data_IF_450375038906
#
_entry.id   IF_450375038906
#
_cell.length_a   1.000
_cell.length_b   1.000
_cell.length_c   1.000
_cell.angle_alpha   90.00
_cell.angle_beta   90.00
_cell.angle_gamma   90.00
#
_symmetry.space_group_name_H-M   'P 1'
#
loop_
_entity.id
_entity.type
_entity.pdbx_description
1 polymer ?
#
# COMPACT_ATOMS: atom_id res chain seq x y z
N UNK A 1 15.56 13.18 -7.00
CA UNK A 1 14.27 13.47 -6.83
C UNK A 1 14.17 14.44 -5.32
N UNK A 2 13.70 15.47 -6.05
CA UNK A 2 12.83 15.86 -4.90
C UNK A 2 11.96 16.08 -3.44
N UNK A 3 12.25 16.42 -2.58
CA UNK A 3 10.69 16.09 -1.29
C UNK A 3 10.94 17.38 -0.57
N UNK A 4 9.58 17.52 -0.11
CA UNK A 4 9.29 18.21 0.39
C UNK A 4 8.11 17.73 2.10
N UNK A 5 8.32 18.30 2.91
CA UNK A 5 7.16 18.05 4.07
C UNK A 5 6.56 19.04 4.10
N UNK A 6 4.91 19.16 4.34
CA UNK A 6 4.18 20.21 5.23
C UNK A 6 3.84 19.62 6.42
N UNK A 7 3.53 20.06 7.65
CA UNK A 7 2.86 19.68 8.37
C UNK A 7 1.21 20.16 8.47
N UNK A 8 0.18 19.89 7.83
CA UNK A 8 -1.15 20.55 7.63
C UNK A 8 -1.93 20.17 9.52
N UNK A 9 -2.68 21.66 9.47
CA UNK A 9 -2.99 21.45 11.21
C UNK A 9 -4.83 20.99 10.71
N UNK A 10 -5.28 20.18 11.08
CA UNK A 10 -6.65 19.58 11.32
C UNK A 10 -7.40 20.70 11.93
N UNK A 11 -6.99 21.22 13.08
CA UNK A 11 -7.54 22.58 13.70
C UNK A 11 -7.93 23.14 13.15
N UNK A 12 -7.70 23.65 12.02
CA UNK A 12 -7.46 24.97 11.51
C UNK A 12 -8.85 24.46 9.88
N UNK A 13 -8.50 23.28 10.04
CA UNK A 13 -9.68 22.84 8.66
C UNK A 13 -9.50 21.45 8.95
N UNK A 14 -10.88 20.81 9.76
CA UNK A 14 -10.72 18.97 9.43
C UNK A 14 -10.33 18.56 8.20
N UNK A 15 -11.28 18.83 7.35
CA UNK A 15 -11.25 18.19 6.39
C UNK A 15 -10.54 18.69 4.91
N UNK A 16 -9.23 18.75 5.58
CA UNK A 16 -8.07 19.37 4.27
C UNK A 16 -7.86 18.57 3.28
N UNK A 17 -7.52 17.13 3.69
CA UNK A 17 -7.75 16.09 2.75
C UNK A 17 -8.68 15.61 1.62
N UNK A 18 -9.95 15.82 2.50
CA UNK A 18 -11.12 15.42 1.86
C UNK A 18 -11.51 16.76 0.93
N UNK A 19 -11.54 18.01 0.87
CA UNK A 19 -12.01 18.98 0.25
C UNK A 19 -10.42 19.04 -1.35
N UNK A 20 -9.09 18.64 -0.95
CA UNK A 20 -8.03 18.42 -2.19
C UNK A 20 -8.66 17.43 -2.76
N UNK A 21 -9.17 16.08 -2.28
CA UNK A 21 -9.77 15.07 -2.81
C UNK A 21 -10.98 15.44 -3.74
N UNK A 22 -11.77 15.96 -3.26
CA UNK A 22 -12.91 16.52 -4.00
C UNK A 22 -12.82 17.11 -5.55
N UNK A 23 -11.78 17.68 -5.18
CA UNK A 23 -11.35 18.77 -6.51
C UNK A 23 -10.36 18.21 -7.24
N UNK A 24 -9.52 17.17 -6.77
CA UNK A 24 -8.77 15.97 -7.52
C UNK A 24 -9.15 14.77 -8.38
N UNK A 25 -10.37 14.44 -7.69
CA UNK A 25 -11.13 13.42 -8.35
C UNK A 25 -12.33 14.26 -9.50
N UNK A 26 -12.54 15.52 -9.36
CA UNK A 26 -13.11 16.32 -10.17
C UNK A 26 -12.55 16.62 -11.42
N UNK A 27 -11.38 17.00 -11.17
CA UNK A 27 -10.27 17.95 -12.17
C UNK A 27 -9.34 17.01 -12.78
N UNK A 28 -8.79 15.88 -11.92
CA UNK A 28 -7.59 15.54 -11.87
C UNK A 28 -6.18 15.91 -11.66
N UNK A 29 -6.62 17.14 -11.05
CA UNK A 29 -5.80 18.21 -10.44
C UNK A 29 -5.98 18.65 -9.21
N UNK A 30 -5.26 19.64 -8.43
CA UNK A 30 -5.61 19.96 -7.26
C UNK A 30 -4.48 21.03 -6.45
N UNK A 31 -4.86 22.18 -6.42
CA UNK A 31 -3.56 23.24 -5.74
C UNK A 31 -3.67 22.99 -4.20
N UNK A 32 -2.73 22.31 -4.22
CA UNK A 32 -2.38 22.96 -2.36
C UNK A 32 -1.32 24.02 -2.00
N UNK A 33 -2.46 24.91 -0.84
CA UNK A 33 -1.95 26.16 -1.35
C UNK A 33 -0.35 26.47 0.35
N UNK A 34 0.86 27.02 -0.10
CA UNK A 34 1.79 27.21 1.01
C UNK A 34 0.76 28.62 1.90
N UNK A 35 0.94 28.69 2.72
CA UNK A 35 0.47 29.95 3.21
C UNK A 35 1.14 30.12 3.69
N UNK A 36 1.33 32.11 4.14
CA UNK A 36 2.59 32.88 4.18
C UNK A 36 2.97 32.55 5.47
N UNK A 37 4.25 32.41 5.77
CA UNK A 37 4.87 32.25 6.93
C UNK A 37 5.14 33.61 7.39
N UNK A 38 5.05 33.91 8.72
CA UNK A 38 5.26 34.59 9.25
C UNK A 38 6.75 34.68 9.76
N UNK A 39 7.86 33.94 9.49
CA UNK A 39 8.98 33.81 9.58
C UNK A 39 9.59 33.94 8.33
N UNK A 40 10.84 35.19 7.79
CA UNK A 40 11.47 35.43 6.91
C UNK A 40 12.70 34.81 7.09
N UNK A 41 13.03 33.59 6.39
CA UNK A 41 14.58 33.44 6.41
C UNK A 41 14.97 33.01 5.13
N UNK A 42 15.94 33.84 4.30
CA UNK A 42 15.81 34.24 2.99
C UNK A 42 16.87 33.13 2.16
N UNK A 43 18.04 32.32 2.79
CA UNK A 43 18.35 31.26 2.08
C UNK A 43 17.64 30.01 2.18
N UNK A 44 16.55 30.21 3.19
CA UNK A 44 15.71 29.00 3.05
C UNK A 44 14.94 29.40 1.55
N UNK A 45 14.52 30.27 1.51
CA UNK A 45 13.42 30.37 0.24
C UNK A 45 14.59 30.49 -1.25
N UNK A 46 15.22 30.68 -0.99
CA UNK A 46 16.27 30.46 -2.28
C UNK A 46 16.39 29.36 -2.55
N UNK A 47 16.56 28.10 -1.79
CA UNK A 47 16.70 26.56 -1.47
C UNK A 47 15.29 26.19 -2.06
N UNK A 48 14.38 27.01 -1.56
CA UNK A 48 12.45 26.21 -2.07
C UNK A 48 12.62 26.74 -3.64
N UNK A 49 12.96 27.77 -3.71
CA UNK A 49 12.55 28.41 -5.36
C UNK A 49 13.44 27.59 -6.46
N UNK A 50 14.20 26.76 -5.88
CA UNK A 50 15.15 26.07 -6.95
C UNK A 50 14.60 24.87 -7.41
N UNK A 51 14.22 24.15 -6.35
CA UNK A 51 13.13 22.88 -6.06
C UNK A 51 11.64 23.41 -6.82
N UNK A 52 11.53 24.30 -6.89
CA UNK A 52 9.88 24.99 -7.37
C UNK A 52 10.14 25.11 -8.92
N UNK A 53 11.33 25.59 -9.43
CA UNK A 53 11.63 25.70 -10.67
C UNK A 53 12.08 24.16 -11.25
N UNK A 54 12.51 23.57 -10.79
CA UNK A 54 13.34 22.05 -10.98
C UNK A 54 11.75 21.16 -11.31
N UNK A 55 10.83 21.51 -10.57
CA UNK A 55 9.29 20.54 -10.32
C UNK A 55 8.42 21.23 -11.62
N UNK A 56 8.34 19.59 -12.69
CA UNK A 56 7.76 19.21 -14.27
C UNK A 56 7.21 17.96 -14.12
N UNK A 57 6.36 17.61 -14.87
CA UNK A 57 5.93 16.72 -14.98
C UNK A 57 6.82 15.66 -15.08
N UNK A 58 8.10 15.40 -15.90
CA UNK A 58 9.37 14.48 -15.97
C UNK A 58 9.73 14.33 -14.20
N UNK A 59 10.16 15.34 -14.14
CA UNK A 59 10.64 15.63 -12.59
C UNK A 59 9.64 16.28 -11.39
N UNK A 60 8.53 15.26 -11.45
CA UNK A 60 8.08 15.74 -10.06
C UNK A 60 8.70 15.99 -8.80
N UNK A 61 8.47 16.36 -7.89
CA UNK A 61 8.12 16.53 -6.41
C UNK A 61 7.46 15.59 -6.07
N UNK A 62 7.85 14.45 -4.78
CA UNK A 62 7.36 14.29 -3.39
C UNK A 62 6.72 15.08 -2.34
N UNK A 63 5.68 15.73 -2.35
CA UNK A 63 5.32 16.09 -0.91
C UNK A 63 4.64 15.59 -0.19
N UNK A 64 5.40 15.35 0.90
CA UNK A 64 4.84 14.86 2.15
C UNK A 64 4.12 15.52 2.98
N UNK A 65 2.71 15.36 3.52
CA UNK A 65 1.70 15.79 3.58
C UNK A 65 1.51 14.83 5.30
N UNK A 66 1.22 15.80 6.61
CA UNK A 66 1.62 15.02 7.79
C UNK A 66 0.91 15.90 8.59
N UNK A 67 0.15 15.16 9.80
CA UNK A 67 -0.59 15.71 10.57
C UNK A 67 0.02 15.02 12.54
N UNK A 68 0.79 13.89 12.26
CA UNK A 68 1.22 13.48 13.14
C UNK A 68 0.75 12.15 13.49
N UNK A 69 -0.35 11.68 12.70
CA UNK A 69 -1.27 10.88 12.85
C UNK A 69 -1.17 10.12 11.64
N UNK A 70 -1.43 10.69 10.74
CA UNK A 70 -1.54 10.13 9.22
C UNK A 70 -0.53 11.04 8.38
N UNK A 71 -0.51 10.06 7.18
CA UNK A 71 1.22 10.64 6.08
C UNK A 71 0.45 10.61 5.12
N UNK A 72 0.57 11.57 4.02
CA UNK A 72 0.26 11.13 2.83
C UNK A 72 1.16 11.84 1.71
N UNK A 73 1.60 11.01 0.72
CA UNK A 73 2.59 11.92 -0.54
C UNK A 73 1.81 12.21 -1.30
N UNK A 74 2.04 13.25 -1.98
CA UNK A 74 1.26 13.80 -3.57
C UNK A 74 2.52 13.86 -4.49
N UNK A 75 2.07 13.83 -5.29
CA UNK A 75 2.45 13.98 -6.68
C UNK A 75 3.04 15.25 -7.19
N UNK A 76 3.50 16.38 -7.11
CA UNK A 76 3.54 17.26 -7.08
C UNK A 76 3.88 17.48 -8.87
N UNK A 77 3.79 18.11 -10.02
CA UNK A 77 3.86 18.52 -11.39
C UNK A 77 4.06 19.60 -11.66
N UNK A 78 3.97 20.92 -11.01
CA UNK A 78 4.44 22.53 -11.39
C UNK A 78 3.91 23.29 -9.89
N UNK A 79 4.92 24.03 -9.33
CA UNK A 79 4.25 25.33 -8.42
C UNK A 79 4.46 26.39 -8.64
N UNK A 80 3.18 27.22 -8.67
CA UNK A 80 2.70 28.16 -9.22
C UNK A 80 2.38 29.30 -8.20
N UNK A 81 1.74 30.35 -8.37
CA UNK A 81 1.56 31.57 -7.52
C UNK A 81 -0.12 31.76 -8.43
N UNK A 82 0.39 31.72 -9.61
CA UNK A 82 -0.91 31.51 -10.35
C UNK A 82 -1.75 30.67 -10.46
N UNK A 83 -2.49 29.95 -10.36
CA UNK A 83 -3.62 28.47 -10.73
C UNK A 83 -4.95 29.26 -11.19
N UNK A 84 -5.49 27.82 -11.82
CA UNK A 84 -6.72 28.38 -12.17
C UNK A 84 -7.60 28.44 -11.19
N UNK A 85 -8.61 28.77 -10.65
CA UNK A 85 -9.52 28.97 -9.19
C UNK A 85 -10.52 27.62 -9.04
N UNK A 86 -10.45 26.91 -10.42
CA UNK A 86 -11.24 25.74 -9.96
C UNK A 86 -10.33 24.66 -9.71
N UNK A 87 -9.23 24.69 -9.45
CA UNK A 87 -8.33 23.70 -8.73
C UNK A 87 -8.06 24.24 -6.93
N UNK A 88 -8.66 25.25 -6.90
CA UNK A 88 -8.47 25.42 -5.12
C UNK A 88 -9.39 25.45 -4.67
N UNK A 89 -9.50 24.41 -3.54
CA UNK A 89 -10.46 23.95 -2.53
C UNK A 89 -11.17 25.20 -2.00
N UNK A 90 -12.67 25.30 -1.86
CA UNK A 90 -13.51 26.63 -1.73
C UNK A 90 -12.81 27.12 0.01
N UNK A 91 -12.10 26.56 0.91
CA UNK A 91 -11.90 27.02 2.31
C UNK A 91 -10.83 27.94 1.98
N UNK A 92 -9.92 28.17 1.20
CA UNK A 92 -9.11 28.89 1.34
C UNK A 92 -9.57 30.32 0.71
N UNK A 93 -10.83 30.43 0.03
CA UNK A 93 -11.24 31.73 -0.20
C UNK A 93 -12.06 31.91 1.18
N UNK A 94 -12.89 31.18 1.82
CA UNK A 94 -13.91 31.19 2.42
C UNK A 94 -13.09 32.09 4.12
N UNK A 95 -11.76 31.68 4.27
CA UNK A 95 -11.47 31.74 4.90
C UNK A 95 -10.03 32.49 4.72
N UNK A 96 -10.22 33.54 3.94
CA UNK A 96 -9.14 34.45 3.04
C UNK A 96 -7.82 34.07 3.73
N UNK A 97 -6.98 33.18 3.05
CA UNK A 97 -5.85 32.64 3.45
C UNK A 97 -4.81 33.20 1.95
N UNK A 98 -3.98 33.99 2.43
CA UNK A 98 -2.95 34.78 2.10
C UNK A 98 -1.95 33.11 1.83
N UNK A 99 -2.23 32.88 0.20
CA UNK A 99 -0.87 31.97 -0.03
C UNK A 99 -0.28 32.09 -1.24
N UNK A 100 0.93 31.84 -0.91
CA UNK A 100 2.04 32.51 -1.34
C UNK A 100 2.29 31.57 -2.65
N UNK A 101 2.38 30.26 -3.06
CA UNK A 101 2.40 29.17 -3.57
C UNK A 101 1.51 28.27 -3.72
N UNK A 102 0.90 27.58 -4.73
CA UNK A 102 -0.02 26.21 -4.66
C UNK A 102 1.18 25.29 -5.65
N UNK A 103 1.04 24.21 -4.84
CA UNK A 103 1.52 22.90 -5.49
C UNK A 103 0.65 22.00 -6.12
N UNK A 104 1.02 21.79 -7.26
CA UNK A 104 -0.20 21.20 -8.44
C UNK A 104 -0.10 19.56 -8.14
N UNK A 105 -0.88 19.14 -7.90
CA UNK A 105 -1.11 17.68 -6.78
C UNK A 105 -1.51 17.07 -8.45
N UNK A 106 -1.32 16.24 -9.04
CA UNK A 106 -1.67 14.91 -9.58
C UNK A 106 -2.27 13.75 -9.59
N UNK A 107 -1.88 13.50 -8.19
CA UNK A 107 -1.99 11.95 -7.77
C UNK A 107 -1.59 12.12 -6.30
N UNK A 108 -2.38 11.62 -5.13
CA UNK A 108 -2.34 11.99 -3.97
C UNK A 108 -2.40 10.24 -3.70
N UNK A 109 -1.76 9.49 -2.37
CA UNK A 109 -1.35 8.42 -1.77
C UNK A 109 -1.17 8.20 -0.34
N UNK A 110 -2.13 7.24 0.20
CA UNK A 110 -2.22 7.25 1.65
C UNK A 110 -0.90 6.55 2.33
N UNK A 111 -0.09 6.64 3.33
CA UNK A 111 1.02 6.02 3.40
C UNK A 111 0.79 5.69 4.69
N UNK A 112 -0.36 6.30 6.17
CA UNK A 112 -0.19 5.83 7.00
C UNK A 112 -1.19 6.76 7.15
N UNK A 113 -2.69 6.13 8.22
CA UNK A 113 -3.94 6.55 8.99
C UNK A 113 -3.70 6.46 9.87
N UNK A 114 -4.04 7.00 10.97
CA UNK A 114 -4.06 7.21 12.73
C UNK A 114 -2.72 6.39 12.91
N UNK A 115 -1.37 5.70 13.02
CA UNK A 115 -0.82 4.80 13.38
C UNK A 115 0.34 5.34 13.60
N UNK A 116 0.47 6.76 14.68
CA UNK A 116 1.61 7.08 15.07
C UNK A 116 3.08 6.42 14.74
N UNK A 117 2.94 5.08 15.54
CA UNK A 117 3.93 4.14 15.88
C UNK A 117 4.88 4.08 14.40
N UNK A 118 3.71 3.46 13.64
CA UNK A 118 4.27 3.15 11.77
C UNK A 118 4.91 4.35 11.52
N UNK A 119 3.88 5.73 11.34
CA UNK A 119 4.67 6.71 10.87
C UNK A 119 5.91 7.27 11.66
N UNK A 120 6.57 6.70 13.06
CA UNK A 120 7.53 7.87 13.59
C UNK A 120 8.40 6.83 13.48
N UNK A 121 8.34 5.20 13.14
CA UNK A 121 9.37 4.55 12.75
C UNK A 121 9.98 3.86 11.63
N UNK A 122 9.25 3.87 11.10
CA UNK A 122 9.09 3.77 9.27
C UNK A 122 9.17 5.18 8.45
N UNK A 123 8.68 5.80 8.52
CA UNK A 123 8.55 6.79 7.35
C UNK A 123 8.80 8.09 8.39
N UNK A 124 8.78 8.59 9.04
CA UNK A 124 9.86 10.39 9.78
C UNK A 124 11.01 9.79 10.33
N UNK A 125 11.55 8.51 10.82
CA UNK A 125 12.60 8.05 10.73
C UNK A 125 13.58 8.13 9.71
N UNK A 126 12.87 7.78 8.17
CA UNK A 126 13.55 7.71 7.19
C UNK A 126 13.99 9.28 6.48
N UNK A 127 13.52 10.10 7.25
CA UNK A 127 13.76 11.67 6.75
C UNK A 127 14.95 12.52 7.45
N UNK A 128 15.69 13.00 6.66
CA UNK A 128 16.22 13.59 7.16
C UNK A 128 16.40 15.34 6.85
N UNK A 129 16.46 16.08 7.98
CA UNK A 129 16.41 17.69 7.76
C UNK A 129 17.47 18.34 7.07
N UNK A 130 17.63 19.69 6.33
CA UNK A 130 18.49 20.28 5.61
C UNK A 130 20.13 20.45 7.12
N UNK A 131 19.60 20.30 8.21
CA UNK A 131 20.61 19.84 8.99
C UNK A 131 21.54 19.00 9.28
N UNK A 132 20.79 17.93 8.77
CA UNK A 132 21.36 16.32 8.99
C UNK A 132 21.29 15.70 9.78
N UNK A 133 19.55 16.23 10.80
CA UNK A 133 19.39 15.39 11.67
C UNK A 133 18.34 14.74 11.32
N UNK A 134 18.10 13.16 11.79
CA UNK A 134 16.93 12.49 11.66
C UNK A 134 15.48 13.33 11.90
N UNK A 135 14.37 13.60 10.94
CA UNK A 135 13.34 14.15 11.22
C UNK A 135 12.23 13.80 12.32
N UNK A 136 11.99 12.65 12.65
CA UNK A 136 11.77 11.78 13.67
C UNK A 136 11.93 12.58 15.10
N UNK A 137 13.20 12.86 15.54
CA UNK A 137 13.71 13.46 16.43
C UNK A 137 13.26 14.84 16.89
N UNK A 138 13.28 15.57 15.64
CA UNK A 138 13.61 17.54 15.65
C UNK A 138 12.70 17.78 15.52
N UNK A 139 11.69 17.37 14.41
CA UNK A 139 10.79 17.78 13.87
C UNK A 139 9.73 19.04 14.06
N UNK A 140 9.90 19.42 15.48
CA UNK A 140 9.37 20.68 15.89
C UNK A 140 9.65 21.69 15.95
N UNK A 141 11.01 21.56 15.17
CA UNK A 141 12.14 22.62 15.49
C UNK A 141 12.29 23.37 13.56
N UNK A 142 11.43 22.67 12.74
CA UNK A 142 11.59 23.56 11.53
C UNK A 142 10.77 23.76 11.12
N UNK A 143 10.98 25.07 10.12
CA UNK A 143 10.05 25.80 9.33
C UNK A 143 9.64 24.97 7.96
N UNK A 144 8.63 25.07 7.63
CA UNK A 144 7.91 24.57 6.36
C UNK A 144 7.22 25.40 5.38
N UNK A 145 7.44 25.10 3.89
CA UNK A 145 7.83 23.79 3.52
C UNK A 145 9.04 23.13 4.11
N UNK A 146 9.33 21.82 4.72
CA UNK A 146 10.38 21.37 4.65
C UNK A 146 11.42 20.53 3.79
N UNK A 147 12.28 21.21 2.73
CA UNK A 147 12.76 20.27 2.58
C UNK A 147 13.59 18.83 3.11
N UNK A 148 13.50 17.67 2.75
CA UNK A 148 13.85 16.69 3.39
C UNK A 148 14.87 15.62 2.33
N UNK A 149 15.71 15.03 2.35
CA UNK A 149 16.15 13.49 2.26
C UNK A 149 15.83 12.69 2.99
N UNK A 150 15.77 11.36 2.11
CA UNK A 150 15.27 10.18 2.74
C UNK A 150 16.72 9.45 2.57
N UNK A 151 17.07 8.81 4.02
CA UNK A 151 18.26 7.73 3.89
C UNK A 151 18.15 6.21 2.71
N UNK A 152 16.74 6.31 2.63
CA UNK A 152 16.70 4.99 1.78
C UNK A 152 15.64 6.36 0.58
N UNK A 153 16.07 5.96 -0.66
CA UNK A 153 16.08 7.06 -1.28
C UNK A 153 14.36 5.88 -2.13
N UNK A 154 13.59 6.66 -2.28
CA UNK A 154 11.97 5.74 -2.52
C UNK A 154 11.25 6.73 -3.57
N UNK A 155 10.83 6.30 -4.41
CA UNK A 155 9.58 6.50 -5.18
C UNK A 155 8.41 6.27 -4.95
N UNK A 156 7.47 7.01 -4.29
CA UNK A 156 6.08 6.41 -4.29
C UNK A 156 4.93 6.41 -5.50
N UNK A 157 5.94 6.95 -6.28
CA UNK A 157 4.58 6.65 -7.80
C UNK A 157 5.50 6.00 -8.54
N UNK A 158 6.45 5.69 -9.10
CA UNK A 158 7.55 5.04 -9.62
C UNK A 158 8.01 3.76 -9.41
N UNK A 159 8.04 2.47 -10.35
CA UNK A 159 8.47 1.21 -9.72
C UNK A 159 7.18 0.05 -9.46
N UNK A 160 7.86 -0.83 -8.91
CA UNK A 160 6.44 -2.08 -9.00
C UNK A 160 6.65 -2.63 -8.08
N UNK A 161 7.45 -2.70 -7.09
CA UNK A 161 7.87 -3.21 -5.68
C UNK A 161 6.78 -2.80 -4.78
N UNK A 162 6.26 -1.85 -4.45
CA UNK A 162 4.91 -1.71 -3.49
C UNK A 162 3.82 -0.24 -4.15
N UNK A 163 3.15 -0.52 -4.84
CA UNK A 163 2.06 1.02 -4.95
C UNK A 163 1.45 1.09 -3.38
N UNK A 164 1.16 2.19 -3.40
CA UNK A 164 0.70 2.99 -2.67
C UNK A 164 -1.02 2.94 -2.68
N UNK A 165 -2.50 3.23 -2.13
CA UNK A 165 -3.51 3.56 -2.42
C UNK A 165 -3.65 4.96 -2.77
N UNK A 166 -4.38 5.10 -3.87
CA UNK A 166 -4.55 6.18 -3.99
C UNK A 166 -5.97 6.40 -3.48
N UNK A 167 -5.45 7.94 -2.65
CA UNK A 167 -6.92 8.43 -1.49
C UNK A 167 -8.16 8.83 -1.98
N UNK A 168 -8.19 9.00 -3.26
CA UNK A 168 -9.47 9.53 -4.09
C UNK A 168 -10.27 8.18 -4.78
N UNK A 169 -10.92 7.49 -3.42
CA UNK A 169 -11.40 6.11 -3.62
C UNK A 169 -12.95 7.00 -3.23
N UNK A 170 -13.88 6.08 -3.25
CA UNK A 170 -15.22 5.85 -3.13
C UNK A 170 -15.65 5.90 -1.69
N UNK A 171 -16.59 6.58 -1.17
CA UNK A 171 -16.64 6.86 0.20
C UNK A 171 -17.10 5.06 0.80
N UNK A 172 -17.66 4.72 -0.06
CA UNK A 172 -17.60 3.18 0.35
C UNK A 172 -16.77 2.19 0.58
N UNK A 173 -15.69 2.62 -0.41
CA UNK A 173 -14.38 2.24 -0.21
C UNK A 173 -13.47 2.51 0.69
N UNK A 174 -13.51 3.92 1.41
CA UNK A 174 -12.82 4.00 2.40
C UNK A 174 -13.28 3.64 4.05
N UNK A 175 -14.62 3.70 3.88
CA UNK A 175 -15.89 2.63 4.79
C UNK A 175 -15.27 1.36 5.03
N UNK A 176 -14.88 0.18 3.72
CA UNK A 176 -14.72 -0.97 3.86
C UNK A 176 -13.15 -1.44 4.20
N UNK A 177 -12.53 -0.16 3.99
CA UNK A 177 -10.96 -0.14 4.16
C UNK A 177 -10.70 0.21 5.67
N UNK A 178 -11.53 0.75 6.06
CA UNK A 178 -11.86 1.02 7.34
C UNK A 178 -12.27 -0.04 8.61
N UNK A 179 -13.25 -0.60 7.96
CA UNK A 179 -13.88 -1.67 8.55
C UNK A 179 -13.00 -2.91 8.16
N UNK A 180 -12.16 -3.07 7.40
CA UNK A 180 -11.03 -4.27 7.45
C UNK A 180 -9.92 -3.95 8.35
N UNK A 181 -8.92 -2.50 8.87
CA UNK A 181 -8.40 -2.34 9.46
C UNK A 181 -8.63 -2.49 11.17
N UNK A 182 -10.34 -1.96 11.76
CA UNK A 182 -10.78 -2.04 12.71
C UNK A 182 -10.81 -4.22 13.59
N UNK A 183 -11.82 -4.51 11.87
CA UNK A 183 -12.75 -5.48 12.73
C UNK A 183 -11.95 -6.79 12.53
N UNK A 184 -11.39 -6.71 11.27
CA UNK A 184 -10.96 -8.12 10.51
C UNK A 184 -8.84 -8.15 10.68
N UNK A 185 -8.55 -7.28 10.16
CA UNK A 185 -7.03 -7.22 10.52
C UNK A 185 -5.90 -6.70 11.91
N UNK A 186 -6.57 -5.45 12.03
CA UNK A 186 -5.84 -4.66 13.06
C UNK A 186 -4.97 -3.92 12.06
N UNK A 187 -4.55 -2.83 12.51
CA UNK A 187 -3.91 -1.59 12.32
C UNK A 187 -2.19 -2.35 11.88
N UNK A 188 -2.11 -3.14 12.58
CA UNK A 188 -0.52 -4.08 12.12
C UNK A 188 -0.99 -4.76 10.95
N UNK A 189 -1.42 -5.75 11.34
CA UNK A 189 -1.47 -6.79 9.90
C UNK A 189 -1.89 -6.25 8.74
N UNK A 190 -2.96 -4.97 8.87
CA UNK A 190 -3.73 -4.61 7.56
C UNK A 190 -2.47 -3.54 6.59
N UNK A 191 -1.61 -3.06 7.67
CA UNK A 191 -0.22 -2.64 6.77
C UNK A 191 0.95 -3.51 6.46
N UNK A 192 1.03 -4.76 6.25
CA UNK A 192 1.33 -5.57 6.03
C UNK A 192 1.02 -5.97 4.74
N UNK A 193 -0.28 -5.94 4.20
CA UNK A 193 -0.69 -6.17 3.10
C UNK A 193 -0.24 -5.37 2.31
N UNK A 194 0.14 -5.86 1.33
CA UNK A 194 0.42 -5.15 -0.32
C UNK A 194 -0.64 -4.11 -0.99
N UNK A 195 -0.93 -3.02 -0.87
CA UNK A 195 -1.70 -2.13 -1.51
C UNK A 195 -2.60 -3.30 -2.91
N UNK A 196 -2.09 -3.39 -3.57
CA UNK A 196 -2.99 -4.35 -4.63
C UNK A 196 -4.05 -5.52 -3.90
N UNK A 197 -3.51 -6.05 -2.92
CA UNK A 197 -4.51 -6.79 -2.27
C UNK A 197 -5.42 -6.03 -1.40
N UNK A 198 -5.27 -5.21 -0.52
CA UNK A 198 -6.01 -4.08 -0.15
C UNK A 198 -7.29 -3.92 -1.18
N UNK A 199 -6.78 -3.50 -2.29
CA UNK A 199 -7.65 -3.11 -3.45
C UNK A 199 -8.35 -4.13 -3.87
N UNK A 200 -8.19 -5.63 -4.42
CA UNK A 200 -8.62 -6.76 -4.65
C UNK A 200 -9.43 -7.20 -3.66
N UNK A 201 -9.63 -6.96 -2.44
CA UNK A 201 -10.24 -7.33 -1.02
C UNK A 201 -11.37 -6.55 -1.29
N UNK A 202 -11.26 -5.11 -1.00
CA UNK A 202 -12.60 -4.03 -0.93
C UNK A 202 -13.46 -4.45 -2.08
N UNK A 203 -12.53 -4.26 -3.36
CA UNK A 203 -13.64 -4.28 -4.37
C UNK A 203 -14.46 -6.08 -4.33
N UNK A 204 -14.05 -6.70 -4.06
CA UNK A 204 -14.18 -8.35 -3.89
C UNK A 204 -15.69 -7.65 -2.71
N UNK A 205 -15.56 -7.66 -1.83
CA UNK A 205 -16.43 -7.14 -0.51
C UNK A 205 -17.38 -6.52 -1.15
N UNK A 206 -17.07 -5.03 -2.29
CA UNK A 206 -18.19 -3.90 -2.24
C UNK A 206 -19.15 -4.84 -3.69
N UNK A 207 -18.50 -5.83 -4.45
CA UNK A 207 -19.11 -6.47 -5.09
C UNK A 207 -20.06 -6.97 -4.74
N UNK A 208 -19.74 -8.09 -4.12
CA UNK A 208 -20.75 -9.43 -2.96
C UNK A 208 -21.79 -8.60 -2.22
N UNK A 209 -21.31 -7.27 -1.39
CA UNK A 209 -22.83 -6.07 -1.27
C UNK A 209 -23.41 -6.16 -1.90
N UNK A 210 -23.34 -5.68 -3.27
CA UNK A 210 -23.88 -5.38 -4.06
C UNK A 210 -24.83 -6.36 -4.68
N UNK A 211 -24.27 -7.56 -4.67
CA UNK A 211 -24.79 -8.53 -5.57
C UNK A 211 -25.34 -9.84 -4.81
N UNK A 212 -25.31 -9.55 -3.39
CA UNK A 212 -25.94 -10.77 -2.46
C UNK A 212 -27.03 -11.01 -2.77
N UNK A 213 -28.07 -10.10 -3.00
CA UNK A 213 -29.40 -10.36 -3.11
C UNK A 213 -30.06 -11.27 -4.98
N UNK A 214 -29.02 -10.69 -5.75
CA UNK A 214 -29.26 -11.67 -6.97
C UNK A 214 -28.77 -12.50 -7.29
N UNK A 215 -29.68 -13.49 -6.58
CA UNK A 215 -29.67 -15.34 -7.18
C UNK A 215 -28.62 -15.80 -8.24
N UNK A 216 -29.01 -14.75 -9.86
CA UNK A 216 -28.62 -15.42 -10.92
C UNK A 216 -27.11 -14.80 -11.16
N UNK A 217 -26.35 -13.71 -10.19
CA UNK A 217 -25.33 -13.37 -10.34
C UNK A 217 -24.55 -14.29 -10.86
N UNK A 218 -23.37 -14.30 -11.48
CA UNK A 218 -22.57 -14.83 -11.74
C UNK A 218 -20.95 -13.95 -10.79
N UNK A 219 -20.48 -14.86 -9.41
CA UNK A 219 -19.67 -14.80 -8.14
C UNK A 219 -18.39 -14.48 -9.08
N UNK A 220 -17.71 -15.16 -9.71
CA UNK A 220 -16.68 -15.61 -10.75
C UNK A 220 -15.51 -14.38 -10.89
N UNK A 221 -16.39 -12.94 -10.70
CA UNK A 221 -15.19 -12.00 -10.65
C UNK A 221 -15.21 -11.96 -9.01
N UNK A 222 -15.76 -11.98 -7.97
CA UNK A 222 -15.15 -12.43 -6.74
C UNK A 222 -14.70 -12.95 -6.41
N UNK A 223 -14.34 -14.49 -6.56
CA UNK A 223 -13.29 -15.45 -6.49
C UNK A 223 -12.37 -15.34 -6.76
N UNK A 224 -11.72 -14.92 -8.08
CA UNK A 224 -10.87 -14.41 -8.47
C UNK A 224 -10.67 -13.25 -8.33
N UNK A 225 -10.89 -11.91 -7.54
CA UNK A 225 -10.63 -11.21 -6.43
C UNK A 225 -9.71 -11.54 -5.55
N UNK A 226 -10.38 -12.14 -4.86
CA UNK A 226 -9.72 -12.93 -3.44
C UNK A 226 -9.05 -13.92 -3.66
N UNK A 227 -8.42 -14.67 -5.19
CA UNK A 227 -7.91 -15.68 -5.27
C UNK A 227 -6.29 -14.81 -5.49
N UNK A 228 -6.48 -13.69 -6.53
CA UNK A 228 -5.19 -12.95 -6.61
C UNK A 228 -5.15 -12.56 -5.72
N UNK A 229 -5.85 -11.85 -4.38
CA UNK A 229 -5.21 -11.12 -2.90
C UNK A 229 -4.12 -12.19 -2.28
N UNK A 230 -5.19 -13.91 -2.42
CA UNK A 230 -4.60 -14.97 -1.99
C UNK A 230 -2.81 -15.41 -2.20
N UNK A 231 -2.95 -15.23 -4.00
CA UNK A 231 -1.71 -15.54 -4.62
C UNK A 231 -0.54 -14.68 -4.99
N UNK A 232 -1.15 -13.24 -4.47
CA UNK A 232 0.20 -11.83 -4.00
C UNK A 232 0.56 -12.37 -2.48
N UNK A 233 0.27 -12.36 -1.54
CA UNK A 233 0.43 -12.40 -0.66
C UNK A 233 1.26 -13.53 -0.42
N UNK A 234 0.97 -15.14 -0.91
CA UNK A 234 1.30 -15.98 -0.72
C UNK A 234 2.59 -15.80 -1.41
N UNK A 235 2.66 -15.28 -2.81
CA UNK A 235 3.88 -15.14 -3.41
C UNK A 235 4.92 -14.41 -2.53
N UNK A 236 4.91 -13.05 -2.03
CA UNK A 236 5.60 -12.19 -1.35
C UNK A 236 5.95 -13.03 0.25
N UNK A 237 5.10 -13.78 1.18
CA UNK A 237 5.75 -14.85 1.76
C UNK A 237 7.01 -15.84 1.56
N UNK A 238 6.07 -16.54 0.14
CA UNK A 238 7.24 -17.64 -0.29
C UNK A 238 8.65 -16.84 -0.15
N UNK A 239 8.56 -15.64 -1.28
CA UNK A 239 9.89 -14.98 -1.52
C UNK A 239 10.40 -14.84 -0.39
N UNK A 240 10.53 -13.82 0.66
CA UNK A 240 10.39 -13.98 1.97
C UNK A 240 11.44 -15.29 2.72
N UNK A 241 10.34 -16.72 2.70
CA UNK A 241 11.07 -17.35 3.17
C UNK A 241 12.03 -17.76 2.54
N UNK A 242 12.24 -17.86 1.33
CA UNK A 242 13.28 -18.38 0.35
C UNK A 242 14.50 -17.53 0.38
N UNK A 243 13.92 -16.46 0.46
CA UNK A 243 15.68 -15.44 0.57
C UNK A 243 15.93 -15.80 1.79
N UNK A 244 15.89 -16.07 2.72
CA UNK A 244 16.22 -16.36 4.00
C UNK A 244 17.06 -17.68 3.78
N UNK A 245 16.12 -18.66 3.52
CA UNK A 245 16.92 -19.98 3.40
C UNK A 245 18.16 -19.95 2.19
N UNK A 246 18.38 -19.07 0.96
CA UNK A 246 19.33 -18.89 0.13
C UNK A 246 20.34 -18.04 0.78
N UNK A 247 19.79 -17.41 1.93
CA UNK A 247 20.86 -16.70 2.38
C UNK A 247 22.20 -17.54 3.03
N UNK A 248 20.92 -18.24 4.35
CA UNK A 248 21.70 -19.44 4.68
C UNK A 248 22.57 -20.52 4.24
N UNK A 249 21.49 -20.45 2.88
CA UNK A 249 22.34 -22.00 1.99
C UNK A 249 22.32 -21.64 0.55
N UNK A 250 23.43 -20.48 -0.38
CA UNK A 250 23.03 -20.15 -1.51
C UNK A 250 23.11 -21.22 -2.94
N UNK A 251 23.76 -22.38 -1.96
CA UNK A 251 23.28 -23.78 -3.35
C UNK A 251 21.69 -24.15 -3.66
N UNK A 252 21.14 -23.61 -2.73
CA UNK A 252 19.50 -23.64 -3.07
C UNK A 252 19.11 -22.53 -4.13
N UNK A 253 20.12 -21.72 -4.50
CA UNK A 253 19.38 -20.91 -6.32
C UNK A 253 19.15 -22.22 -7.43
N UNK A 254 19.89 -22.90 -7.14
CA UNK A 254 20.00 -23.83 -8.13
C UNK A 254 19.61 -25.21 -8.22
N UNK A 255 18.28 -24.73 -7.15
CA UNK A 255 17.40 -26.31 -6.76
C UNK A 255 16.16 -26.49 -7.70
N UNK A 256 16.91 -27.57 -8.57
CA UNK A 256 15.58 -27.74 -9.48
C UNK A 256 13.93 -27.94 -8.92
N UNK A 257 12.65 -27.57 -9.41
CA UNK A 257 11.17 -27.70 -8.97
C UNK A 257 10.73 -28.06 -10.31
N UNK A 258 10.08 -28.73 -10.10
CA UNK A 258 8.46 -28.97 -11.08
C UNK A 258 7.63 -28.03 -11.32
N UNK A 259 7.08 -27.39 -12.57
CA UNK A 259 6.13 -26.96 -12.22
C UNK A 259 5.19 -27.14 -14.18
N UNK A 260 4.29 -28.02 -13.95
CA UNK A 260 3.66 -28.58 -14.80
C UNK A 260 4.56 -29.08 -16.22
N UNK A 261 5.29 -29.99 -15.58
CA UNK A 261 5.95 -30.79 -16.08
C UNK A 261 7.37 -29.90 -17.02
N UNK A 262 7.37 -28.71 -16.49
CA UNK A 262 8.84 -27.90 -16.73
C UNK A 262 9.45 -28.08 -15.53
N UNK A 263 10.66 -28.39 -15.31
CA UNK A 263 11.69 -28.29 -14.62
C UNK A 263 12.34 -26.31 -14.66
N UNK A 264 11.86 -25.82 -13.33
CA UNK A 264 12.63 -24.37 -13.37
C UNK A 264 13.91 -24.63 -11.95
N UNK A 265 14.45 -23.82 -11.72
CA UNK A 265 15.60 -23.63 -10.98
C UNK A 265 15.07 -22.67 -9.67
N UNK A 266 15.30 -22.71 -8.65
CA UNK A 266 15.06 -21.57 -7.37
C UNK A 266 14.86 -20.34 -7.96
N UNK A 267 16.33 -19.84 -8.80
CA UNK A 267 16.27 -18.46 -9.03
C UNK A 267 15.23 -17.89 -9.68
N UNK A 268 14.86 -18.70 -10.58
CA UNK A 268 13.48 -18.38 -11.70
C UNK A 268 12.08 -18.13 -10.98
N UNK A 269 12.06 -18.41 -9.32
CA UNK A 269 10.99 -17.88 -8.65
C UNK A 269 10.82 -16.39 -8.37
N UNK A 270 12.11 -15.69 -8.67
CA UNK A 270 12.22 -14.65 -8.18
C UNK A 270 12.16 -13.52 -9.27
N UNK A 271 11.64 -13.90 -10.45
CA UNK A 271 11.77 -13.15 -11.41
C UNK A 271 10.40 -13.55 -12.11
N UNK A 272 9.98 -14.52 -12.03
CA UNK A 272 8.58 -15.16 -12.30
C UNK A 272 7.47 -15.44 -11.62
N UNK A 273 6.64 -15.27 -11.46
CA UNK A 273 5.66 -15.95 -10.20
C UNK A 273 5.39 -17.13 -10.62
N UNK A 274 5.80 -17.99 -9.81
CA UNK A 274 4.96 -18.84 -10.23
C UNK A 274 3.50 -18.85 -9.82
N UNK A 275 2.33 -20.25 -9.71
CA UNK A 275 1.17 -20.17 -9.54
C UNK A 275 1.10 -20.94 -8.30
N UNK A 276 0.32 -20.77 -7.66
CA UNK A 276 -0.45 -21.24 -6.08
C UNK A 276 0.10 -22.66 -5.89
N UNK A 277 -0.01 -23.25 -6.84
CA UNK A 277 0.08 -24.75 -6.75
C UNK A 277 1.89 -24.97 -6.77
N UNK A 278 2.88 -24.41 -7.55
CA UNK A 278 4.14 -24.64 -7.66
C UNK A 278 4.43 -23.84 -5.98
N UNK A 279 4.29 -23.06 -5.50
CA UNK A 279 4.62 -22.66 -4.70
C UNK A 279 4.52 -23.60 -3.43
N UNK A 280 3.46 -24.22 -3.11
CA UNK A 280 3.01 -24.97 -1.76
C UNK A 280 4.14 -26.22 -2.13
N UNK A 281 4.21 -26.70 -3.20
CA UNK A 281 5.52 -27.83 -3.44
C UNK A 281 6.20 -27.47 -3.40
N UNK A 282 7.38 -26.15 -3.79
CA UNK A 282 8.42 -25.91 -3.49
C UNK A 282 9.12 -25.40 -2.03
N UNK A 283 7.57 -24.89 -1.09
CA UNK A 283 8.07 -24.63 0.31
C UNK A 283 7.60 -26.20 0.74
N UNK A 284 7.38 -26.83 0.31
CA UNK A 284 7.96 -28.28 1.21
C UNK A 284 8.74 -29.11 0.36
N UNK A 285 9.63 -28.72 -0.13
CA UNK A 285 10.73 -29.20 -0.85
C UNK A 285 11.63 -29.81 0.37
N UNK A 286 12.35 -30.57 1.19
CA UNK A 286 12.79 -31.08 1.92
C UNK A 286 14.02 -30.22 2.60
N UNK A 287 14.81 -29.84 1.39
CA UNK A 287 16.15 -29.31 1.16
C UNK A 287 15.58 -27.30 1.34
N UNK A 288 14.46 -27.30 1.65
CA UNK A 288 13.95 -25.85 1.95
C UNK A 288 13.57 -26.24 3.66
N UNK A 289 12.70 -27.00 3.60
CA UNK A 289 12.50 -27.25 4.75
C UNK A 289 13.39 -27.19 5.90
N UNK A 290 14.55 -28.19 5.39
CA UNK A 290 15.77 -28.29 6.55
C UNK A 290 16.16 -26.69 7.23
N UNK A 291 16.01 -25.53 6.42
CA UNK A 291 16.14 -24.45 6.83
C UNK A 291 15.23 -23.24 7.77
N UNK A 292 13.62 -23.76 7.39
CA UNK A 292 13.00 -23.13 8.23
C UNK A 292 12.47 -23.57 9.88
N UNK A 293 12.24 -22.63 10.67
CA UNK A 293 11.55 -23.18 12.20
C UNK A 293 10.81 -24.15 11.81
N UNK A 294 10.51 -24.94 13.05
CA UNK A 294 9.69 -26.06 12.95
C UNK A 294 8.27 -25.68 12.93
N UNK A 295 8.23 -24.76 13.69
CA UNK A 295 6.72 -23.93 13.82
C UNK A 295 6.39 -23.67 12.27
N UNK A 296 7.05 -22.78 11.84
CA UNK A 296 6.80 -22.33 10.08
C UNK A 296 6.61 -24.08 9.14
N UNK A 297 7.29 -25.01 9.25
CA UNK A 297 7.52 -26.24 8.57
C UNK A 297 5.94 -26.75 9.26
N UNK A 298 5.63 -26.87 10.00
CA UNK A 298 4.29 -27.65 10.52
C UNK A 298 2.90 -26.46 9.80
N UNK A 299 3.22 -24.99 10.11
CA UNK A 299 1.82 -24.59 9.47
C UNK A 299 2.10 -24.82 7.66
N UNK A 300 3.36 -24.96 6.89
CA UNK A 300 3.32 -25.26 5.62
C UNK A 300 2.71 -26.25 5.33
N UNK A 301 2.61 -27.67 5.95
CA UNK A 301 2.80 -28.87 5.95
C UNK A 301 1.23 -29.00 6.19
N UNK A 302 0.61 -28.61 6.82
CA UNK A 302 -0.74 -29.04 7.81
C UNK A 302 -1.56 -27.77 7.04
N UNK A 303 -2.13 -26.52 7.95
CA UNK A 303 -2.82 -25.74 7.82
C UNK A 303 -2.99 -24.91 6.01
N UNK A 304 -1.70 -24.85 6.17
CA UNK A 304 -1.48 -23.63 5.02
C UNK A 304 -1.86 -24.83 3.29
N UNK A 305 -1.54 -25.74 3.14
CA UNK A 305 -1.37 -27.06 2.29
C UNK A 305 -2.81 -27.05 2.06
N UNK A 306 -3.70 -27.59 3.41
CA UNK A 306 -5.21 -27.60 3.32
C UNK A 306 -5.92 -26.38 2.72
N UNK A 307 -6.06 -25.04 3.41
CA UNK A 307 -6.24 -24.33 2.80
C UNK A 307 -6.38 -24.31 1.46
N UNK A 308 -4.99 -23.94 0.87
CA UNK A 308 -4.54 -24.13 -0.50
C UNK A 308 -5.57 -24.91 -1.08
N UNK A 309 -5.28 -26.37 -0.81
CA UNK A 309 -6.03 -26.90 -2.00
C UNK A 309 -7.29 -26.62 -1.82
N UNK A 310 -8.05 -26.46 -0.77
CA UNK A 310 -9.58 -25.87 -0.98
C UNK A 310 -9.60 -24.72 -2.15
N UNK A 311 -8.80 -23.56 -1.54
CA UNK A 311 -9.22 -22.43 -2.49
C UNK A 311 -9.00 -22.63 -3.90
N UNK A 312 -7.80 -23.25 -4.45
CA UNK A 312 -7.63 -24.14 -5.35
C UNK A 312 -8.51 -24.53 -6.29
N UNK A 313 -9.49 -25.31 -5.76
CA UNK A 313 -10.43 -26.37 -6.18
C UNK A 313 -11.88 -25.30 -6.49
N UNK A 314 -12.13 -24.37 -5.21
CA UNK A 314 -13.10 -23.51 -5.83
C UNK A 314 -12.58 -22.47 -6.50
N UNK A 315 -11.63 -21.76 -7.05
CA UNK A 315 -11.01 -20.86 -7.93
C UNK A 315 -11.01 -21.77 -9.40
N UNK A 316 -10.76 -22.95 -9.30
CA UNK A 316 -10.67 -23.57 -10.72
C UNK A 316 -12.20 -24.34 -11.53
N UNK A 317 -12.76 -24.49 -10.08
CA UNK A 317 -14.42 -24.76 -10.53
C UNK A 317 -15.33 -23.60 -11.01
N UNK A 318 -14.58 -22.45 -10.28
CA UNK A 318 -15.47 -20.80 -10.88
C UNK A 318 -15.26 -20.42 -12.27
N UNK A 319 -13.73 -20.79 -12.79
CA UNK A 319 -13.09 -20.25 -13.60
C UNK A 319 -13.11 -21.26 -15.04
N UNK A 320 -13.39 -22.35 -14.96
CA UNK A 320 -13.13 -23.20 -15.99
C UNK A 320 -14.05 -24.08 -16.10
N UNK A 321 -15.55 -24.36 -15.12
CA UNK A 321 -16.55 -25.11 -15.24
C UNK A 321 -18.03 -24.61 -14.47
N UNK A 322 -18.22 -24.17 -14.34
CA UNK A 322 -19.68 -23.41 -13.87
C UNK A 322 -19.94 -21.90 -13.15
N UNK A 323 -20.31 -21.33 -13.31
CA UNK A 323 -20.70 -19.72 -12.47
C UNK A 323 -20.79 -20.81 -11.00
N UNK A 324 -20.19 -20.05 -10.00
CA UNK A 324 -20.25 -19.90 -8.92
C UNK A 324 -21.12 -19.57 -8.60
N UNK A 325 -21.89 -20.09 -6.90
CA UNK A 325 -22.93 -19.99 -6.34
C UNK A 325 -22.56 -18.36 -4.86
N UNK A 326 -23.23 -17.73 -4.04
CA UNK A 326 -23.40 -17.22 -2.81
C UNK A 326 -22.40 -18.37 -1.96
N UNK A 327 -23.01 -19.62 -1.88
CA UNK A 327 -22.30 -20.46 -1.36
C UNK A 327 -20.52 -20.88 -1.20
N UNK A 328 -20.35 -20.75 -2.62
CA UNK A 328 -18.53 -20.85 -2.89
C UNK A 328 -18.32 -19.63 -2.63
N UNK A 329 -18.54 -18.86 -2.85
CA UNK A 329 -17.86 -16.89 -1.96
C UNK A 329 -17.98 -16.94 -1.37
N UNK A 330 -19.20 -17.37 -0.19
CA UNK A 330 -18.82 -17.67 1.52
C UNK A 330 -17.88 -18.29 2.30
N UNK A 331 -17.52 -19.66 1.51
CA UNK A 331 -16.80 -20.58 1.95
C UNK A 331 -15.61 -19.82 1.71
N UNK A 332 -15.22 -19.14 0.45
CA UNK A 332 -13.80 -18.50 0.14
C UNK A 332 -12.93 -17.94 0.74
N UNK A 333 -14.50 -16.65 0.91
CA UNK A 333 -14.15 -15.56 1.57
C UNK A 333 -13.66 -15.96 3.62
N UNK A 334 -14.29 -16.99 4.10
CA UNK A 334 -14.83 -17.13 5.40
C UNK A 334 -13.46 -18.31 5.25
N UNK A 335 -12.23 -18.58 4.57
CA UNK A 335 -11.36 -19.68 4.51
C UNK A 335 -10.26 -18.38 4.76
N UNK A 336 -9.94 -17.26 3.99
CA UNK A 336 -8.92 -16.31 3.61
C UNK A 336 -9.47 -15.37 4.87
N UNK A 337 -10.51 -14.67 4.99
CA UNK A 337 -10.29 -13.41 5.86
C UNK A 337 -10.49 -13.95 7.09
N UNK A 338 -11.24 -15.40 7.53
CA UNK A 338 -11.57 -16.54 8.59
C UNK A 338 -12.88 -15.39 9.68
N UNK A 339 -13.64 -15.21 8.95
CA UNK A 339 -14.74 -14.46 9.54
C UNK A 339 -15.08 -15.62 10.87
N UNK A 340 -15.48 -16.77 9.98
CA UNK A 340 -15.97 -17.62 10.99
C UNK A 340 -14.78 -18.95 11.70
N UNK A 341 -13.37 -18.20 11.42
CA UNK A 341 -12.50 -19.30 12.12
C UNK A 341 -11.50 -18.56 12.32
N UNK A 342 -10.32 -19.44 11.80
CA UNK A 342 -8.85 -19.21 11.16
C UNK A 342 -8.65 -18.40 10.12
N UNK A 343 -8.00 -17.28 9.89
CA UNK A 343 -7.84 -17.12 8.98
C UNK A 343 -6.47 -17.22 8.00
N UNK A 344 -6.38 -17.86 6.53
CA UNK A 344 -5.32 -17.95 6.09
C UNK A 344 -4.47 -16.83 5.80
N UNK A 345 -5.12 -15.70 5.27
CA UNK A 345 -4.24 -14.66 4.94
C UNK A 345 -3.62 -14.15 6.66
N UNK A 346 -4.76 -13.86 7.27
CA UNK A 346 -3.63 -13.72 9.20
C UNK A 346 -2.51 -14.23 9.04
N UNK A 347 -2.75 -15.58 8.93
CA UNK A 347 -1.57 -16.52 9.80
C UNK A 347 -0.35 -16.23 8.33
N UNK A 348 -0.55 -16.32 7.43
CA UNK A 348 0.60 -15.70 6.56
C UNK A 348 1.03 -14.35 7.02
N UNK A 349 0.23 -13.50 7.13
CA UNK A 349 0.80 -12.00 6.85
C UNK A 349 1.79 -11.97 8.72
N UNK A 350 0.98 -12.67 9.86
CA UNK A 350 1.58 -12.71 11.24
C UNK A 350 3.33 -13.52 10.91
N UNK A 351 3.23 -14.49 10.08
CA UNK A 351 4.57 -15.11 9.97
C UNK A 351 5.49 -14.53 8.77
N UNK A 352 4.86 -13.93 7.60
CA UNK A 352 5.95 -13.28 7.16
C UNK A 352 6.10 -11.85 7.53
N UNK A 353 5.94 -11.15 8.96
CA UNK A 353 6.58 -10.33 9.79
C UNK A 353 7.35 -11.06 10.44
N UNK A 354 7.54 -12.22 11.07
CA UNK A 354 8.53 -12.87 11.96
C UNK A 354 9.58 -13.30 10.62
N UNK A 355 9.21 -14.14 9.69
CA UNK A 355 10.36 -14.40 8.70
C UNK A 355 11.33 -13.43 8.07
#
# INVERSE_FOLDING_TARGET
MNHLLILYNPYYQQDVIQQHLSVLREKSQVGFGKIRSKLNDQEKQDSLEEIYKATNEKNFLQLFLTDYANLFVAKVVKVSKDIDESLIPSYYKEKNLEVEDFFIISDLRELVREYFSLLRDQFLANFIAPNNHTYAIYGNNYVYPLPVKLKEERSYFLGDEKHYLSVYKSKEYLMMQENFMRFVFGKRLFYLLHPDSIDNIIHAELELLQSENDLLNDFTSIIVKYSKTLEHEIYLFAKKILLKACAKDPSLYDLDYKVQGKSLILEDFFTQKPNLGSVKFLLRHEKIQYHLEENLNRFINYPFSKSLTLIQKIRNEAVHKKAPGLNEVEKLRNEILGIEGTSLLKSILTRKEMA
#
